data_IF_556329351060
#
_entry.id   IF_556329351060
#
_cell.length_a   1.000
_cell.length_b   1.000
_cell.length_c   1.000
_cell.angle_alpha   90.00
_cell.angle_beta   90.00
_cell.angle_gamma   90.00
#
_symmetry.space_group_name_H-M   'P 1'
#
loop_
_entity.id
_entity.type
_entity.pdbx_description
1 polymer ?
#
# COMPACT_ATOMS: atom_id res chain seq x y z
N UNK A 1 -16.65 4.51 8.31
CA UNK A 1 -18.67 4.57 8.14
C UNK A 1 -18.82 5.47 9.51
N UNK A 2 -18.36 5.02 10.40
CA UNK A 2 -18.23 5.84 11.72
C UNK A 2 -17.83 7.18 12.11
N UNK A 3 -16.86 8.00 10.92
CA UNK A 3 -17.02 9.15 11.16
C UNK A 3 -17.75 9.79 10.23
N UNK A 4 -18.80 10.87 10.65
CA UNK A 4 -19.79 11.58 9.49
C UNK A 4 -18.27 12.48 8.66
N UNK A 5 -19.00 12.72 7.38
CA UNK A 5 -18.44 13.32 6.26
C UNK A 5 -17.60 14.70 6.64
N UNK A 6 -18.99 15.44 7.67
CA UNK A 6 -18.52 17.18 7.96
C UNK A 6 -17.17 16.64 8.89
N UNK A 7 -17.14 15.64 9.61
CA UNK A 7 -15.91 16.06 10.22
C UNK A 7 -14.54 15.80 10.02
N UNK A 8 -14.45 14.96 8.82
CA UNK A 8 -13.37 14.47 7.95
C UNK A 8 -13.27 16.17 7.74
N UNK A 9 -14.55 16.94 6.58
CA UNK A 9 -14.59 18.13 6.06
C UNK A 9 -13.79 19.06 6.92
N UNK A 10 -14.16 19.27 8.39
CA UNK A 10 -13.89 20.35 9.16
C UNK A 10 -12.34 19.50 9.74
N UNK A 11 -11.71 18.23 9.63
CA UNK A 11 -9.95 17.90 10.09
C UNK A 11 -9.48 18.40 8.76
N UNK A 12 -9.51 18.24 7.75
CA UNK A 12 -9.04 18.84 6.95
C UNK A 12 -8.99 20.54 6.68
N UNK A 13 -9.90 21.32 6.98
CA UNK A 13 -10.09 22.82 6.47
C UNK A 13 -9.73 23.17 7.41
N UNK A 14 -10.31 23.22 8.60
CA UNK A 14 -9.83 23.71 9.97
C UNK A 14 -9.23 23.15 10.66
N UNK A 15 -8.89 21.96 10.62
CA UNK A 15 -7.28 21.10 11.70
C UNK A 15 -5.85 20.86 11.35
N UNK A 16 -5.89 21.00 9.98
CA UNK A 16 -4.47 21.21 9.40
C UNK A 16 -4.35 19.56 8.91
N UNK A 17 -5.43 18.65 8.61
CA UNK A 17 -4.66 17.11 8.07
C UNK A 17 -4.75 17.72 6.84
N UNK A 18 -3.72 16.51 5.84
CA UNK A 18 -3.89 16.92 4.46
C UNK A 18 -4.96 15.39 3.66
N UNK A 19 -5.70 14.65 5.11
CA UNK A 19 -6.34 13.47 4.30
C UNK A 19 -6.73 13.06 5.60
N UNK A 20 -7.09 11.32 4.78
CA UNK A 20 -7.76 10.05 5.78
C UNK A 20 -7.12 9.13 5.39
N UNK A 21 -6.92 7.81 6.89
CA UNK A 21 -6.34 6.79 6.14
C UNK A 21 -7.25 5.59 7.12
N UNK A 22 -8.78 5.30 6.41
CA UNK A 22 -9.69 4.38 7.02
C UNK A 22 -9.10 3.03 7.04
N UNK A 23 -9.68 2.57 7.97
CA UNK A 23 -8.99 1.03 8.03
C UNK A 23 -10.45 0.03 8.09
N UNK A 24 -10.03 -0.92 7.68
CA UNK A 24 -10.96 -2.40 7.42
C UNK A 24 -11.71 -2.43 8.31
N UNK A 25 -11.09 -2.70 9.73
CA UNK A 25 -11.66 -2.86 11.39
C UNK A 25 -12.94 -1.42 11.31
N UNK A 26 -12.65 -0.83 10.34
CA UNK A 26 -13.98 0.16 11.03
C UNK A 26 -14.52 -0.06 9.47
N UNK A 27 -15.20 -0.93 9.41
CA UNK A 27 -16.36 -2.05 8.89
C UNK A 27 -17.51 -2.07 9.35
N UNK A 28 -18.73 -1.89 9.20
CA UNK A 28 -19.60 -2.87 9.99
C UNK A 28 -19.13 -4.22 10.57
N UNK A 29 -19.55 -4.37 11.75
CA UNK A 29 -18.85 -5.91 12.65
C UNK A 29 -19.73 -6.88 12.47
N UNK A 30 -21.02 -6.45 11.08
CA UNK A 30 -21.87 -8.16 10.97
C UNK A 30 -20.84 -8.28 9.59
N UNK A 31 -20.29 -7.78 9.02
CA UNK A 31 -19.97 -8.35 7.79
C UNK A 31 -18.31 -8.90 8.32
N UNK A 32 -18.47 -10.34 7.08
CA UNK A 32 -17.33 -11.34 8.15
C UNK A 32 -15.82 -10.79 7.35
N UNK A 33 -14.58 -10.75 7.98
CA UNK A 33 -13.46 -9.70 7.72
C UNK A 33 -13.39 -10.30 6.37
N UNK A 34 -13.25 -11.63 5.68
CA UNK A 34 -12.64 -12.36 4.28
C UNK A 34 -14.01 -11.17 3.34
N UNK A 35 -14.59 -10.68 3.57
CA UNK A 35 -16.10 -10.36 2.46
C UNK A 35 -15.86 -8.65 3.04
N UNK A 36 -15.28 -8.19 3.37
CA UNK A 36 -15.14 -6.40 3.80
C UNK A 36 -14.72 -5.76 2.25
N UNK A 37 -15.55 -5.12 2.06
CA UNK A 37 -15.46 -4.36 0.31
C UNK A 37 -14.37 -2.77 0.88
N UNK A 38 -13.83 -2.35 -0.09
CA UNK A 38 -13.68 -0.87 0.02
C UNK A 38 -14.27 0.22 0.63
N UNK A 39 -15.68 0.01 0.19
CA UNK A 39 -16.56 0.83 0.44
C UNK A 39 -17.24 0.93 1.49
N UNK A 40 -17.17 -0.36 2.62
CA UNK A 40 -17.56 -0.93 3.85
C UNK A 40 -16.75 -0.10 4.95
N UNK A 41 -15.63 0.43 4.37
CA UNK A 41 -15.26 1.71 5.31
C UNK A 41 -14.77 2.74 4.96
N UNK A 42 -14.38 3.23 3.50
CA UNK A 42 -14.48 4.28 2.91
C UNK A 42 -15.37 4.62 1.95
N UNK A 43 -16.62 5.26 2.86
CA UNK A 43 -17.46 5.40 2.10
C UNK A 43 -17.59 6.47 0.56
N UNK A 44 -18.54 6.86 -0.06
CA UNK A 44 -18.90 7.67 -1.44
C UNK A 44 -18.61 9.10 -0.51
N UNK A 45 -19.10 9.10 0.54
CA UNK A 45 -19.72 10.60 1.07
C UNK A 45 -17.98 10.80 1.82
N UNK A 46 -17.34 9.80 2.11
CA UNK A 46 -15.24 10.33 2.70
C UNK A 46 -14.79 10.19 1.24
N UNK A 47 -15.34 10.14 0.12
CA UNK A 47 -14.22 10.29 -0.99
C UNK A 47 -15.11 11.31 -1.90
N UNK A 48 -16.36 11.96 -1.65
CA UNK A 48 -16.47 12.98 -2.36
C UNK A 48 -15.86 14.38 -1.56
N UNK A 49 -16.13 14.15 -0.20
CA UNK A 49 -15.59 15.09 0.49
C UNK A 49 -13.49 15.31 -0.22
N UNK A 50 -13.16 14.30 -0.05
CA UNK A 50 -11.99 13.73 -0.65
C UNK A 50 -11.44 14.77 -1.86
N UNK A 51 -12.24 14.02 -2.74
CA UNK A 51 -12.20 14.58 -4.38
C UNK A 51 -12.53 16.54 -4.48
N UNK A 52 -13.68 16.45 -3.52
CA UNK A 52 -13.80 18.09 -3.63
C UNK A 52 -12.52 18.89 -2.79
N UNK A 53 -11.88 18.34 -1.75
CA UNK A 53 -10.92 19.01 -1.15
C UNK A 53 -9.31 18.95 -1.90
N UNK A 54 -9.45 17.98 -2.86
CA UNK A 54 -8.02 17.39 -3.35
C UNK A 54 -7.26 16.66 -2.17
N UNK A 55 -7.84 15.99 -1.35
CA UNK A 55 -7.23 15.73 -0.11
C UNK A 55 -7.18 14.20 -0.56
N UNK A 56 -5.74 13.75 0.30
CA UNK A 56 -5.04 12.72 0.62
C UNK A 56 -6.04 11.24 0.80
N UNK A 57 -6.03 10.41 0.30
CA UNK A 57 -6.56 9.21 0.92
C UNK A 57 -5.52 7.76 1.44
N UNK A 58 -5.22 7.75 2.14
CA UNK A 58 -4.09 6.40 2.11
C UNK A 58 -4.90 5.20 2.27
N UNK A 59 -5.34 4.15 1.42
CA UNK A 59 -5.78 2.75 1.06
C UNK A 59 -5.44 1.84 1.42
N UNK A 60 -5.50 1.19 2.28
CA UNK A 60 -5.56 -0.38 2.21
C UNK A 60 -6.56 -1.04 2.18
N UNK A 61 -6.05 -1.74 0.75
CA UNK A 61 -7.17 -2.60 0.43
C UNK A 61 -7.49 -3.96 1.22
N UNK A 62 -8.53 -4.39 1.45
CA UNK A 62 -9.32 -5.19 2.28
C UNK A 62 -9.12 -6.86 1.54
N UNK A 63 -9.67 -7.85 1.59
CA UNK A 63 -10.05 -9.28 0.77
C UNK A 63 -8.80 -9.98 0.79
N UNK A 64 -8.75 -11.67 0.85
CA UNK A 64 -7.85 -12.02 0.82
C UNK A 64 -6.93 -12.46 -0.27
N UNK A 65 -7.68 -12.29 -1.66
CA UNK A 65 -7.06 -12.53 -2.67
C UNK A 65 -6.11 -10.89 -2.99
N UNK A 66 -6.40 -10.02 -1.97
CA UNK A 66 -5.29 -8.88 -2.54
C UNK A 66 -5.49 -7.77 -3.31
N UNK A 67 -4.31 -7.87 -4.13
CA UNK A 67 -4.55 -6.69 -5.39
C UNK A 67 -5.31 -7.34 -6.42
N UNK A 68 -4.95 -8.56 -6.51
CA UNK A 68 -5.73 -9.63 -7.75
C UNK A 68 -7.33 -9.94 -7.39
N UNK A 69 -7.61 -9.49 -6.29
CA UNK A 69 -9.21 -9.57 -6.00
C UNK A 69 -10.03 -8.30 -6.87
N UNK A 70 -10.80 -9.20 -8.08
CA UNK A 70 -11.76 -8.98 -8.22
C UNK A 70 -12.32 -7.90 -8.48
N UNK A 71 -13.24 -7.60 -7.14
CA UNK A 71 -13.77 -6.89 -6.24
C UNK A 71 -13.18 -5.20 -5.93
N UNK A 72 -11.66 -5.75 -4.94
CA UNK A 72 -10.80 -4.68 -5.35
C UNK A 72 -10.16 -3.89 -6.42
N UNK A 73 -10.05 -4.74 -7.51
CA UNK A 73 -9.65 -4.04 -8.72
C UNK A 73 -11.01 -3.16 -9.55
N UNK A 74 -12.23 -3.70 -9.54
CA UNK A 74 -13.59 -2.90 -9.59
C UNK A 74 -13.66 -1.64 -8.69
N UNK A 75 -13.60 -1.36 -7.64
CA UNK A 75 -13.80 -0.29 -6.86
C UNK A 75 -12.64 0.51 -7.00
N UNK A 76 -11.44 0.03 -6.99
CA UNK A 76 -10.30 0.93 -7.33
C UNK A 76 -10.61 1.51 -8.67
N UNK A 77 -11.09 0.77 -9.59
CA UNK A 77 -11.28 1.66 -11.07
C UNK A 77 -12.50 2.51 -10.85
N UNK A 78 -13.64 1.90 -10.16
CA UNK A 78 -14.46 2.93 -9.38
C UNK A 78 -14.28 4.28 -9.35
N UNK A 79 -13.28 4.13 -7.99
CA UNK A 79 -12.87 5.42 -7.42
C UNK A 79 -12.03 6.74 -8.06
N UNK A 80 -11.32 6.05 -9.22
CA UNK A 80 -10.43 6.79 -10.17
C UNK A 80 -11.41 7.41 -11.40
N UNK A 81 -12.22 6.52 -11.20
CA UNK A 81 -13.64 7.37 -12.15
C UNK A 81 -14.21 8.53 -11.84
N UNK A 82 -15.00 7.97 -10.78
CA UNK A 82 -15.44 8.88 -9.90
C UNK A 82 -15.33 10.04 -9.33
N UNK A 83 -13.62 10.01 -8.56
CA UNK A 83 -13.39 10.37 -7.89
C UNK A 83 -12.01 11.29 -8.01
N UNK A 84 -11.69 11.59 -9.42
CA UNK A 84 -10.48 12.00 -9.89
C UNK A 84 -9.42 12.91 -9.29
N UNK A 85 -10.02 14.01 -8.55
CA UNK A 85 -9.62 15.07 -7.95
C UNK A 85 -8.62 14.51 -6.71
N UNK A 86 -9.70 13.00 -5.89
CA UNK A 86 -8.77 12.47 -4.69
C UNK A 86 -7.52 12.11 -4.90
N UNK A 87 -6.28 12.46 -3.96
CA UNK A 87 -5.62 12.27 -3.83
C UNK A 87 -5.33 10.31 -3.45
N UNK A 88 -5.84 9.60 -4.16
CA UNK A 88 -5.54 7.64 -3.56
C UNK A 88 -4.39 7.33 -3.67
N UNK A 89 -3.76 7.37 -2.37
CA UNK A 89 -2.51 6.00 -2.25
C UNK A 89 -2.95 4.96 -2.26
N UNK A 90 -2.56 3.88 -2.94
CA UNK A 90 -2.84 2.14 -2.66
C UNK A 90 -1.81 1.53 -2.09
N UNK A 91 -2.32 1.80 -0.83
CA UNK A 91 -0.49 1.35 0.36
C UNK A 91 -0.19 -0.16 -0.48
N UNK A 92 1.41 -0.43 -0.21
CA UNK A 92 2.01 -1.90 -0.54
C UNK A 92 1.51 -2.39 -1.82
N UNK A 93 1.39 -1.84 -2.58
CA UNK A 93 1.38 -2.35 -3.95
C UNK A 93 -0.21 -3.26 -4.12
N UNK A 94 -1.04 -3.03 -2.96
CA UNK A 94 -2.40 -3.57 -2.72
C UNK A 94 -1.82 -4.91 -2.13
N UNK A 95 -0.82 -4.58 -1.31
CA UNK A 95 -0.24 -5.78 -0.58
C UNK A 95 0.35 -6.90 -1.63
N UNK A 96 0.82 -6.62 -2.66
CA UNK A 96 0.66 -7.83 -3.90
C UNK A 96 2.69 -8.05 -3.11
N UNK A 97 2.56 -9.32 -2.32
CA UNK A 97 3.82 -9.60 -1.86
C UNK A 97 4.56 -10.67 -2.16
N UNK A 98 3.95 -11.80 -2.94
CA UNK A 98 4.26 -12.73 -3.90
C UNK A 98 3.77 -12.63 -5.49
N UNK A 99 4.23 -13.34 -6.50
CA UNK A 99 4.31 -13.03 -7.57
C UNK A 99 2.66 -13.23 -8.12
N UNK A 100 2.03 -14.68 -7.26
CA UNK A 100 1.39 -14.90 -7.45
C UNK A 100 -0.17 -13.71 -7.42
N UNK A 101 -0.11 -12.89 -6.07
CA UNK A 101 -0.91 -12.08 -5.61
C UNK A 101 -1.46 -10.71 -7.25
N UNK A 102 -0.50 -11.19 -8.21
CA UNK A 102 -0.48 -9.89 -9.42
C UNK A 102 -1.82 -10.24 -10.12
N UNK A 103 -2.41 -11.54 -10.75
CA UNK A 103 -2.64 -12.02 -11.40
C UNK A 103 -2.57 -11.29 -12.48
N UNK A 104 -3.84 -10.83 -12.74
CA UNK A 104 -4.10 -9.79 -13.98
C UNK A 104 -4.32 -7.81 -13.83
N UNK A 105 -3.94 -7.90 -12.27
CA UNK A 105 -3.94 -6.58 -11.58
C UNK A 105 -3.51 -5.81 -12.46
N UNK A 106 -2.06 -5.49 -12.59
CA UNK A 106 -0.95 -4.59 -13.36
C UNK A 106 -1.68 -4.22 -14.77
N UNK A 107 -2.09 -5.04 -15.54
CA UNK A 107 -3.04 -4.94 -16.59
C UNK A 107 -4.03 -4.06 -16.49
N UNK A 108 -5.46 -4.65 -15.59
CA UNK A 108 -6.42 -3.70 -15.55
C UNK A 108 -6.11 -2.63 -15.01
N UNK A 109 -5.43 -2.61 -14.19
CA UNK A 109 -5.21 -0.87 -13.35
C UNK A 109 -4.40 0.02 -14.56
N UNK A 110 -4.04 -0.79 -15.70
CA UNK A 110 -3.19 0.53 -16.82
C UNK A 110 -4.61 1.14 -16.77
N UNK A 111 -5.44 0.89 -16.98
CA UNK A 111 -6.66 2.22 -16.86
C UNK A 111 -6.72 2.85 -15.83
N UNK A 112 -6.06 2.96 -14.87
CA UNK A 112 -5.79 3.67 -13.70
C UNK A 112 -5.35 5.27 -14.07
N UNK A 113 -5.78 6.48 -14.31
CA UNK A 113 -4.62 7.51 -14.50
C UNK A 113 -4.55 8.85 -13.24
N UNK A 114 -5.33 8.32 -11.91
CA UNK A 114 -5.70 9.77 -10.76
C UNK A 114 -4.52 9.04 -9.65
N UNK A 115 -4.63 7.67 -9.88
CA UNK A 115 -4.20 6.24 -8.84
C UNK A 115 -2.57 6.74 -8.32
N UNK A 116 -2.03 6.43 -7.21
CA UNK A 116 -1.12 6.81 -6.64
C UNK A 116 -0.92 5.64 -5.89
N UNK A 117 0.40 5.19 -5.64
CA UNK A 117 1.06 3.86 -5.10
C UNK A 117 2.45 4.24 -4.24
N UNK A 118 2.27 3.65 -2.76
CA UNK A 118 3.67 3.30 -2.55
C UNK A 118 4.13 2.02 -2.50
N UNK A 119 5.55 1.21 -2.43
CA UNK A 119 5.96 0.11 -2.04
C UNK A 119 6.26 -0.32 -0.67
N UNK A 120 5.45 0.57 0.52
CA UNK A 120 5.75 0.72 1.70
C UNK A 120 5.53 -0.84 2.44
N UNK A 121 6.99 -1.52 2.76
CA UNK A 121 6.59 -2.88 3.92
C UNK A 121 6.28 -4.01 2.81
N UNK A 122 7.11 -3.71 1.17
CA UNK A 122 7.29 -4.72 0.19
C UNK A 122 8.73 -4.75 -0.07
N UNK A 123 8.72 -6.24 0.01
CA UNK A 123 10.04 -6.35 0.24
C UNK A 123 10.49 -7.82 -1.85
N UNK A 124 8.87 -7.57 -2.12
CA UNK A 124 9.38 -8.10 -3.45
C UNK A 124 9.70 -7.42 -4.85
N UNK A 125 10.27 -7.03 -5.68
CA UNK A 125 11.06 -6.19 -6.65
C UNK A 125 10.35 -6.38 -7.67
N UNK A 126 10.28 -8.13 -7.87
CA UNK A 126 9.19 -8.28 -9.38
C UNK A 126 7.55 -7.05 -9.13
N UNK A 127 7.23 -7.07 -7.64
CA UNK A 127 6.02 -6.02 -7.59
C UNK A 127 6.64 -4.62 -7.31
N UNK A 128 7.56 -4.38 -7.05
CA UNK A 128 8.09 -2.77 -7.24
C UNK A 128 8.08 -2.47 -8.63
N UNK A 129 8.63 -3.33 -9.48
CA UNK A 129 8.92 -3.06 -10.72
C UNK A 129 7.59 -3.12 -11.70
N UNK A 130 7.05 -4.03 -11.59
CA UNK A 130 5.40 -3.75 -12.50
C UNK A 130 4.47 -2.68 -11.96
N UNK A 131 4.84 -2.31 -10.88
CA UNK A 131 4.10 -0.79 -10.35
C UNK A 131 4.88 0.25 -10.65
N UNK A 132 5.90 -0.06 -10.98
CA UNK A 132 6.61 1.34 -11.26
C UNK A 132 6.39 1.40 -13.28
N UNK A 133 6.45 -0.08 -13.71
CA UNK A 133 6.24 0.31 -15.39
C UNK A 133 4.28 0.24 -15.72
N UNK A 134 3.24 0.29 -14.46
CA UNK A 134 2.43 0.49 -14.54
C UNK A 134 1.92 2.22 -14.63
N UNK A 135 2.33 2.18 -13.49
CA UNK A 135 1.57 3.22 -12.77
C UNK A 135 3.03 4.65 -13.45
N UNK A 136 4.12 4.53 -13.59
CA UNK A 136 5.32 5.58 -14.13
C UNK A 136 5.73 5.94 -12.76
N UNK A 137 6.99 6.33 -12.37
CA UNK A 137 7.88 7.08 -11.90
C UNK A 137 7.13 8.13 -11.04
N UNK A 138 6.19 9.12 -11.58
CA UNK A 138 5.62 9.94 -10.98
C UNK A 138 4.60 9.58 -9.75
N UNK A 139 3.73 8.71 -9.93
CA UNK A 139 3.11 8.04 -9.29
C UNK A 139 3.67 6.78 -8.46
N UNK A 140 4.90 6.72 -7.71
CA UNK A 140 5.08 5.90 -7.04
C UNK A 140 5.92 6.37 -5.89
N UNK A 141 5.66 5.89 -4.43
CA UNK A 141 6.95 6.54 -3.89
C UNK A 141 7.06 5.86 -2.49
N UNK A 142 8.32 5.70 -1.58
CA UNK A 142 8.87 5.04 -0.49
C UNK A 142 8.06 5.97 0.58
N UNK A 143 7.29 4.77 1.80
CA UNK A 143 7.15 5.11 2.82
C UNK A 143 7.65 4.48 3.96
N UNK A 144 7.62 4.33 5.49
CA UNK A 144 8.82 3.45 5.75
C UNK A 144 7.83 2.25 6.83
N UNK A 145 6.55 2.75 7.04
CA UNK A 145 5.07 1.87 7.79
C UNK A 145 6.42 1.68 9.19
N UNK A 146 6.85 2.50 9.78
CA UNK A 146 6.91 2.43 10.97
C UNK A 146 6.25 2.71 12.28
N UNK A 147 5.94 2.02 13.21
CA UNK A 147 7.40 1.43 13.84
C UNK A 147 7.80 -0.74 13.07
N UNK A 148 6.66 -1.17 12.28
CA UNK A 148 6.70 -2.26 11.67
C UNK A 148 7.56 -2.66 11.29
N UNK A 149 8.44 -1.56 10.77
CA UNK A 149 9.51 -2.19 9.57
C UNK A 149 10.94 -2.23 10.62
N UNK A 150 10.73 -1.91 11.91
CA UNK A 150 11.95 -2.12 12.59
C UNK A 150 12.04 -3.55 13.20
N UNK A 151 11.11 -4.73 12.29
CA UNK A 151 11.78 -5.85 12.88
C UNK A 151 12.39 -6.44 11.77
N UNK A 152 13.20 -7.63 12.50
CA UNK A 152 14.44 -7.81 11.82
C UNK A 152 13.78 -9.21 11.43
N UNK A 153 13.80 -8.94 9.97
CA UNK A 153 13.53 -10.30 9.05
C UNK A 153 13.82 -10.38 7.15
N UNK A 154 13.82 -11.27 6.99
CA UNK A 154 13.85 -11.42 5.15
C UNK A 154 12.17 -12.07 5.30
N UNK A 155 11.91 -11.57 3.71
CA UNK A 155 10.76 -12.01 3.25
C UNK A 155 11.08 -13.32 2.15
N UNK A 156 10.32 -14.20 2.26
CA UNK A 156 10.58 -15.03 0.77
C UNK A 156 9.13 -15.56 0.81
N UNK A 157 9.00 -16.01 -0.20
CA UNK A 157 7.66 -16.87 -1.04
C UNK A 157 8.12 -18.23 -1.23
N UNK A 158 7.11 -19.07 -0.55
CA UNK A 158 6.66 -20.08 -0.86
C UNK A 158 5.23 -20.46 -1.16
N UNK A 159 5.27 -21.27 -2.24
CA UNK A 159 3.73 -22.06 -2.48
C UNK A 159 2.59 -20.81 -2.78
N UNK A 160 3.27 -19.68 -3.27
CA UNK A 160 2.32 -18.36 -3.60
C UNK A 160 1.90 -17.79 -2.46
N UNK A 161 2.50 -17.48 -1.34
CA UNK A 161 2.63 -17.12 -0.17
C UNK A 161 4.20 -16.52 0.65
N UNK A 162 3.64 -15.25 1.07
CA UNK A 162 5.18 -14.49 1.82
C UNK A 162 5.07 -15.24 2.80
N UNK A 163 6.05 -15.60 3.38
CA UNK A 163 6.71 -15.63 4.60
C UNK A 163 7.17 -14.44 5.14
N UNK A 164 7.60 -14.01 6.37
CA UNK A 164 8.48 -13.13 7.13
C UNK A 164 9.43 -14.06 7.60
N UNK A 165 10.33 -13.88 7.53
CA UNK A 165 11.65 -15.29 8.11
C UNK A 165 12.33 -14.23 9.51
N UNK A 166 12.05 -14.94 10.51
CA UNK A 166 11.91 -13.85 11.89
C UNK A 166 12.81 -14.36 12.51
N UNK A 167 14.17 -13.77 13.31
CA UNK A 167 15.29 -14.69 14.33
C UNK A 167 14.32 -15.02 15.52
N UNK A 168 14.49 -16.60 15.95
CA UNK A 168 14.09 -17.06 16.66
C UNK A 168 13.64 -16.04 18.45
N UNK A 169 12.76 -16.67 18.38
CA UNK A 169 12.58 -15.64 20.13
C UNK A 169 12.17 -14.37 20.21
N UNK A 170 12.36 -13.57 19.26
CA UNK A 170 12.60 -12.64 19.22
C UNK A 170 11.08 -11.29 19.78
N UNK A 171 10.24 -12.34 18.75
CA UNK A 171 8.36 -11.73 18.47
C UNK A 171 7.69 -12.62 19.38
N UNK A 172 7.91 -13.09 20.56
CA UNK A 172 6.93 -14.19 21.28
C UNK A 172 6.24 -15.59 20.24
N UNK A 173 5.27 -16.17 21.05
CA UNK A 173 5.12 -17.07 19.64
C UNK A 173 4.11 -16.77 18.54
N UNK A 174 5.20 -16.86 17.31
CA UNK A 174 4.52 -16.74 15.89
C UNK A 174 4.29 -18.34 15.68
N UNK A 175 3.60 -19.41 15.99
CA UNK A 175 3.57 -20.36 15.63
C UNK A 175 2.22 -20.85 14.90
N UNK A 176 1.47 -19.78 15.66
CA UNK A 176 0.08 -19.20 15.00
C UNK A 176 0.07 -18.59 13.77
N UNK A 177 0.85 -17.90 13.66
CA UNK A 177 1.27 -16.80 12.33
C UNK A 177 1.28 -17.62 11.38
N UNK A 178 0.64 -17.71 10.20
CA UNK A 178 0.68 -18.21 8.33
C UNK A 178 1.91 -17.84 8.01
N UNK A 179 2.06 -16.50 7.66
CA UNK A 179 2.85 -15.82 7.26
C UNK A 179 4.29 -15.47 7.85
N UNK A 180 4.65 -16.07 9.37
CA UNK A 180 5.85 -16.19 10.18
C UNK A 180 6.55 -17.43 9.93
N UNK A 181 7.84 -17.22 10.26
CA UNK A 181 9.05 -18.57 10.31
C UNK A 181 10.13 -18.47 10.97
N UNK A 182 10.75 -18.71 12.44
CA UNK A 182 11.70 -19.03 12.81
C UNK A 182 13.04 -19.10 12.11
N UNK A 183 13.86 -18.52 12.14
CA UNK A 183 15.24 -19.23 12.00
C UNK A 183 16.37 -18.46 13.09
N UNK A 184 17.46 -19.84 13.22
CA UNK A 184 18.28 -19.26 13.64
C UNK A 184 19.54 -18.58 13.08
N UNK A 185 19.55 -18.08 11.72
CA UNK A 185 20.03 -17.05 11.44
C UNK A 185 20.41 -15.91 12.08
N UNK A 186 21.82 -14.94 12.26
CA UNK A 186 21.89 -14.48 13.31
C UNK A 186 21.97 -12.74 12.33
N UNK A 187 22.42 -13.08 10.67
CA UNK A 187 22.77 -12.33 10.67
C UNK A 187 21.71 -11.55 9.63
N UNK A 188 20.30 -10.97 10.18
CA UNK A 188 19.03 -10.91 9.98
C UNK A 188 19.25 -9.20 9.95
N UNK A 189 19.23 -8.06 8.96
CA UNK A 189 18.58 -6.67 9.08
C UNK A 189 17.39 -6.57 9.60
N UNK A 190 16.89 -4.98 9.38
CA UNK A 190 15.59 -4.80 9.16
C UNK A 190 14.93 -5.15 8.29
N UNK A 191 13.61 -5.44 8.37
CA UNK A 191 12.42 -4.99 7.06
C UNK A 191 12.95 -4.01 5.92
N UNK A 192 12.57 -2.48 7.13
CA UNK A 192 13.27 -1.54 6.19
C UNK A 192 14.57 -1.53 5.35
N UNK A 193 15.66 -1.90 5.35
CA UNK A 193 16.52 -2.78 4.63
C UNK A 193 16.39 -3.85 3.83
N UNK A 194 15.38 -4.40 3.89
CA UNK A 194 15.03 -5.56 2.72
C UNK A 194 14.06 -4.80 1.71
N UNK A 195 13.09 -3.51 2.04
CA UNK A 195 12.38 -3.10 1.17
C UNK A 195 12.70 -2.10 0.81
N UNK A 196 14.22 -1.17 1.00
CA UNK A 196 15.09 -0.60 0.28
C UNK A 196 15.81 -1.87 -0.64
N UNK A 197 16.23 -2.66 -0.04
CA UNK A 197 17.24 -3.30 -0.78
C UNK A 197 16.29 -4.14 -2.25
N UNK A 198 14.87 -4.22 -2.11
CA UNK A 198 14.03 -4.76 -3.07
C UNK A 198 14.05 -3.97 -3.86
N UNK A 199 13.58 -2.50 -3.60
CA UNK A 199 13.77 -1.21 -4.54
C UNK A 199 14.61 -0.96 -5.38
N UNK A 200 16.42 -0.88 -4.59
CA UNK A 200 17.35 -0.90 -5.22
C UNK A 200 17.48 -2.30 -6.42
N UNK A 201 17.15 -3.06 -6.32
CA UNK A 201 17.22 -4.47 -7.43
C UNK A 201 15.80 -4.00 -8.27
N UNK A 202 14.94 -3.31 -8.15
CA UNK A 202 14.02 -3.00 -8.91
C UNK A 202 14.27 -1.49 -9.77
N UNK A 203 14.96 -0.90 -9.08
CA UNK A 203 15.42 0.10 -10.00
C UNK A 203 16.72 0.18 -10.85
N UNK A 204 17.62 -1.10 -10.35
CA UNK A 204 18.66 -1.32 -11.34
C UNK A 204 17.96 -1.83 -12.25
N UNK A 205 17.19 -2.77 -12.57
CA UNK A 205 16.29 -3.76 -13.77
C UNK A 205 15.61 -2.50 -14.30
N UNK A 206 15.27 -1.72 -14.16
CA UNK A 206 14.61 -1.00 -14.61
C UNK A 206 15.71 0.55 -15.22
N UNK A 207 16.52 0.06 -15.05
CA UNK A 207 17.47 1.62 -15.31
C UNK A 207 17.11 2.60 -14.97
N UNK A 208 16.50 2.67 -13.93
CA UNK A 208 16.13 4.37 -13.33
C UNK A 208 17.64 4.96 -12.90
N UNK A 209 17.09 6.18 -13.30
CA UNK A 209 18.30 7.35 -13.57
C UNK A 209 18.13 8.04 -11.79
N UNK A 210 19.29 8.52 -11.35
CA UNK A 210 19.25 8.94 -10.19
C UNK A 210 17.92 10.21 -9.89
N UNK A 211 17.40 10.76 -10.86
CA UNK A 211 16.39 11.78 -10.92
C UNK A 211 15.14 10.57 -10.51
N UNK A 212 15.14 9.73 -11.24
CA UNK A 212 14.31 8.98 -11.18
C UNK A 212 13.58 7.79 -9.36
N UNK A 213 14.86 8.04 -9.31
CA UNK A 213 15.30 6.89 -7.26
C UNK A 213 14.45 8.46 -6.46
N UNK A 214 15.26 10.12 -6.45
CA UNK A 214 15.18 10.83 -6.26
C UNK A 214 13.55 11.74 -6.21
N UNK A 215 12.73 11.25 -7.18
CA UNK A 215 11.16 10.98 -7.15
C UNK A 215 10.59 10.21 -6.60
N UNK A 216 10.77 9.22 -6.63
CA UNK A 216 10.44 7.79 -5.68
C UNK A 216 10.27 7.74 -4.32
N UNK A 217 12.16 7.96 -4.21
CA UNK A 217 11.99 8.35 -2.53
C UNK A 217 11.70 9.31 -1.31
N UNK A 218 11.44 10.85 -2.36
CA UNK A 218 10.99 11.45 -1.91
C UNK A 218 10.29 12.68 -2.45
N UNK A 219 10.51 13.15 -3.74
CA UNK A 219 10.20 14.47 -4.04
C UNK A 219 8.60 13.84 -4.96
N UNK A 220 8.06 13.13 -5.11
CA UNK A 220 6.98 12.78 -5.19
C UNK A 220 6.14 12.92 -4.11
N UNK A 221 6.28 12.07 -2.96
CA UNK A 221 5.14 12.49 -1.70
C UNK A 221 5.59 14.39 -1.21
N UNK A 222 6.69 14.57 -1.69
CA UNK A 222 6.61 15.90 -0.95
C UNK A 222 5.92 17.01 -1.87
N UNK A 223 6.11 16.86 -3.42
CA UNK A 223 5.18 17.10 -4.25
C UNK A 223 3.38 16.66 -3.95
N UNK A 224 3.29 15.91 -3.14
CA UNK A 224 2.19 15.15 -3.03
C UNK A 224 1.23 15.59 -1.88
N UNK A 225 1.87 16.10 -1.48
CA UNK A 225 1.98 16.69 0.23
C UNK A 225 2.30 17.97 0.23
N UNK A 226 2.30 18.50 -0.33
CA UNK A 226 2.98 20.27 -0.41
C UNK A 226 3.55 20.66 0.71
N UNK A 227 5.03 19.75 0.27
CA UNK A 227 6.14 20.52 0.96
C UNK A 227 7.26 20.32 0.25
N UNK A 228 6.73 21.12 -0.63
CA UNK A 228 8.03 21.01 -2.14
C UNK A 228 8.71 22.90 -1.20
#
# INVERSE_FOLDING_TARGET
WDTPAEEIRDAIVNRGFCGIKPYLNNSPAYIPAAEVRIFDYLTHEHLKVADELGAIVMLHIPRSMRLRDPVNLAQMLEINDKYPNAKVIIAHIGRAYSVEDFGDAFEVMKRATNLYWDFTANCLPEGIEEVIKMAGVDRVMFGSDMPITKMRMYRITENGKYLNVVPRGIYGDVSNDPNMRETDETDITTFMYEELRAFKKAAEKLNLSREDVEKILCKNAAKLFGME
#
